data_IF_017729635384
#
_entry.id   IF_017729635384
#
_cell.length_a   1.000
_cell.length_b   1.000
_cell.length_c   1.000
_cell.angle_alpha   90.00
_cell.angle_beta   90.00
_cell.angle_gamma   90.00
#
_symmetry.space_group_name_H-M   'P 1'
#
loop_
_entity.id
_entity.type
_entity.pdbx_description
1 polymer ?
#
# COMPACT_ATOMS: atom_id res chain seq x y z
N UNK A 1 -31.62 36.97 52.50
CA UNK A 1 -30.23 37.31 52.09
C UNK A 1 -29.50 36.72 53.31
N UNK A 2 -28.98 35.21 52.53
CA UNK A 2 -28.00 34.72 53.51
C UNK A 2 -26.68 34.22 52.88
N UNK A 3 -25.10 35.04 52.45
CA UNK A 3 -24.53 35.23 52.12
C UNK A 3 -23.86 33.30 52.40
N UNK A 4 -23.54 32.57 51.29
CA UNK A 4 -23.02 31.42 51.11
C UNK A 4 -21.68 31.64 50.80
N UNK A 5 -20.79 31.58 51.69
CA UNK A 5 -18.94 31.57 50.96
C UNK A 5 -18.71 30.32 51.96
N UNK A 6 -18.39 29.14 51.05
CA UNK A 6 -17.50 27.95 51.19
C UNK A 6 -16.96 27.09 50.03
N UNK A 7 -15.78 27.63 50.18
CA UNK A 7 -14.30 27.38 49.08
C UNK A 7 -14.42 25.69 49.32
N UNK A 8 -14.59 25.04 47.82
CA UNK A 8 -14.25 23.26 47.90
C UNK A 8 -13.12 23.30 48.84
N UNK A 9 -13.25 22.33 49.45
CA UNK A 9 -11.91 21.99 50.13
C UNK A 9 -10.77 20.63 49.28
N UNK A 10 -9.50 20.66 49.46
CA UNK A 10 -9.25 19.60 48.57
C UNK A 10 -9.45 18.88 48.49
N UNK A 11 -9.34 17.50 47.44
CA UNK A 11 -9.66 16.13 47.38
C UNK A 11 -9.07 15.47 48.28
N UNK A 12 -9.49 14.47 48.96
CA UNK A 12 -8.49 13.36 50.08
C UNK A 12 -7.50 13.03 49.22
N UNK A 13 -6.16 12.63 50.10
CA UNK A 13 -4.94 12.07 49.77
C UNK A 13 -4.84 10.33 49.39
N UNK A 14 -3.97 10.22 48.41
CA UNK A 14 -3.92 8.80 48.55
C UNK A 14 -4.13 7.89 48.98
N UNK A 15 -3.42 8.23 50.63
CA UNK A 15 -3.25 7.37 51.62
C UNK A 15 -4.51 7.15 52.55
N UNK A 16 -5.49 8.10 52.16
CA UNK A 16 -7.05 8.09 52.86
C UNK A 16 -7.97 7.44 52.38
N UNK A 17 -8.06 6.69 51.11
CA UNK A 17 -8.67 5.67 50.07
C UNK A 17 -8.10 4.51 50.52
N UNK A 18 -6.95 4.14 51.24
CA UNK A 18 -6.61 2.90 51.82
C UNK A 18 -6.73 2.15 53.39
N UNK A 19 -7.76 3.25 53.59
CA UNK A 19 -8.43 2.48 54.64
C UNK A 19 -9.75 2.43 54.80
N UNK A 20 -10.38 2.35 53.98
CA UNK A 20 -11.96 2.05 53.65
C UNK A 20 -11.80 0.31 52.95
N UNK A 21 -11.42 -0.36 54.06
CA UNK A 21 -11.60 -2.11 53.20
C UNK A 21 -12.65 -2.59 54.26
N UNK A 22 -13.93 -2.31 54.36
CA UNK A 22 -15.17 -3.12 55.00
C UNK A 22 -14.94 -4.09 54.13
N UNK A 23 -14.40 -4.93 54.03
CA UNK A 23 -15.37 -6.53 53.75
C UNK A 23 -16.07 -6.94 54.39
N UNK A 24 -17.65 -6.74 53.79
CA UNK A 24 -18.82 -7.36 54.96
C UNK A 24 -18.75 -8.60 54.00
N UNK A 25 -18.90 -9.72 54.72
CA UNK A 25 -19.25 -11.18 54.33
C UNK A 25 -20.94 -11.38 54.51
N UNK A 26 -21.44 -11.66 53.16
CA UNK A 26 -23.02 -12.11 53.43
C UNK A 26 -23.11 -12.93 53.00
N UNK A 27 -23.27 -14.04 52.98
CA UNK A 27 -23.43 -15.59 53.14
C UNK A 27 -25.23 -15.76 53.40
N UNK A 28 -25.81 -16.06 52.43
CA UNK A 28 -27.05 -16.82 52.36
C UNK A 28 -28.03 -15.83 52.25
N UNK A 29 -29.08 -15.74 51.10
CA UNK A 29 -30.23 -15.82 50.96
C UNK A 29 -29.90 -16.13 49.18
N UNK A 30 -30.51 -17.75 49.10
CA UNK A 30 -30.42 -18.06 47.42
C UNK A 30 -31.66 -17.53 46.84
N UNK A 31 -32.11 -16.63 45.67
CA UNK A 31 -32.78 -16.42 45.05
C UNK A 31 -32.36 -16.96 43.86
N UNK A 32 -33.26 -17.33 42.44
CA UNK A 32 -32.86 -17.19 41.41
C UNK A 32 -32.56 -16.22 40.60
N UNK A 33 -30.63 -16.45 40.44
CA UNK A 33 -30.29 -15.16 39.73
C UNK A 33 -30.24 -15.52 38.09
N UNK A 34 -30.91 -14.83 37.75
CA UNK A 34 -30.44 -14.31 36.56
C UNK A 34 -28.98 -14.13 35.66
N UNK A 35 -28.31 -15.20 35.12
CA UNK A 35 -27.40 -14.87 34.23
C UNK A 35 -26.95 -13.41 33.70
N UNK A 36 -26.99 -12.33 34.17
CA UNK A 36 -26.94 -11.16 33.14
C UNK A 36 -26.03 -10.03 33.64
N UNK A 37 -25.09 -10.38 34.43
CA UNK A 37 -24.37 -9.41 35.04
C UNK A 37 -22.62 -9.79 34.82
N UNK A 38 -22.75 -10.66 33.70
CA UNK A 38 -21.25 -11.20 33.04
C UNK A 38 -20.80 -9.45 32.48
N UNK A 39 -20.03 -9.19 32.36
CA UNK A 39 -19.44 -7.79 31.70
C UNK A 39 -19.85 -8.36 29.85
N UNK A 40 -19.68 -7.79 29.55
CA UNK A 40 -20.18 -8.09 27.85
C UNK A 40 -19.37 -8.81 27.32
N UNK A 41 -19.09 -9.80 26.59
CA UNK A 41 -18.09 -10.56 26.16
C UNK A 41 -17.75 -9.49 25.08
N UNK A 42 -16.34 -9.38 25.08
CA UNK A 42 -15.22 -8.59 24.19
C UNK A 42 -15.37 -9.34 22.87
N UNK A 43 -16.92 -8.24 22.36
CA UNK A 43 -16.82 -8.49 20.63
C UNK A 43 -15.67 -7.92 20.03
N UNK A 44 -15.24 -8.71 19.16
CA UNK A 44 -14.30 -7.81 18.25
C UNK A 44 -14.75 -7.24 17.61
N UNK A 45 -14.01 -5.35 17.72
CA UNK A 45 -14.31 -4.46 17.06
C UNK A 45 -14.19 -4.68 15.27
N UNK A 46 -15.17 -4.55 14.75
CA UNK A 46 -15.63 -4.24 13.17
C UNK A 46 -15.54 -2.97 13.04
N UNK A 47 -14.65 -2.27 12.35
CA UNK A 47 -14.64 -0.79 11.64
C UNK A 47 -15.21 -0.76 10.11
N UNK A 48 -15.79 0.34 10.13
CA UNK A 48 -16.37 0.65 8.74
C UNK A 48 -15.30 1.23 8.12
N UNK A 49 -15.84 0.50 7.12
CA UNK A 49 -14.11 0.69 5.59
C UNK A 49 -14.95 0.77 4.62
N UNK A 50 -14.23 1.21 3.29
CA UNK A 50 -14.79 1.02 2.28
C UNK A 50 -13.65 0.71 0.71
N UNK A 51 -13.90 0.11 -0.39
CA UNK A 51 -12.61 -0.25 -0.91
C UNK A 51 -13.06 1.02 -2.31
N UNK A 52 -11.18 1.50 -2.37
CA UNK A 52 -11.90 2.57 -3.86
C UNK A 52 -11.49 1.72 -5.03
N UNK A 53 -11.67 2.19 -6.07
CA UNK A 53 -11.26 1.53 -7.67
C UNK A 53 -10.44 1.03 -7.98
N UNK A 54 -9.25 1.42 -7.46
CA UNK A 54 -7.75 0.90 -7.07
C UNK A 54 -7.57 0.16 -6.30
N UNK A 55 -8.18 -0.44 -5.73
CA UNK A 55 -8.21 -1.67 -4.34
C UNK A 55 -8.07 -1.03 -2.82
N UNK A 56 -7.70 0.70 -2.84
CA UNK A 56 -7.38 1.23 -1.39
C UNK A 56 -8.23 1.17 -0.80
N UNK A 57 -8.00 0.45 0.51
CA UNK A 57 -8.99 0.22 1.74
C UNK A 57 -8.97 1.60 2.65
N UNK A 58 -10.29 2.45 2.54
CA UNK A 58 -10.41 3.93 3.07
C UNK A 58 -11.23 3.66 3.92
N UNK A 59 -10.97 4.01 5.12
CA UNK A 59 -11.56 4.21 6.64
C UNK A 59 -11.95 5.66 7.46
N UNK A 60 -13.41 6.10 7.24
CA UNK A 60 -13.77 6.97 8.10
C UNK A 60 -14.11 7.03 9.60
N UNK A 61 -13.79 5.74 10.09
CA UNK A 61 -14.26 5.45 11.10
C UNK A 61 -14.23 6.24 12.88
N UNK A 62 -14.77 6.55 13.36
CA UNK A 62 -14.50 7.59 14.53
C UNK A 62 -13.51 6.75 15.54
N UNK A 63 -14.10 5.57 16.26
CA UNK A 63 -13.02 4.67 16.67
C UNK A 63 -11.84 4.49 16.21
N UNK A 64 -11.37 4.99 15.14
CA UNK A 64 -9.91 3.90 14.39
C UNK A 64 -8.98 5.60 15.07
N UNK A 65 -9.85 6.90 14.97
CA UNK A 65 -8.87 7.83 15.23
C UNK A 65 -8.67 8.26 16.69
N UNK A 66 -9.41 7.76 17.78
CA UNK A 66 -9.45 7.79 18.92
C UNK A 66 -8.47 7.24 19.76
N UNK A 67 -9.01 5.53 19.23
CA UNK A 67 -7.95 4.62 20.07
C UNK A 67 -7.18 3.97 19.03
N UNK A 68 -5.62 4.01 19.38
CA UNK A 68 -4.61 3.15 18.66
C UNK A 68 -4.28 2.09 18.46
N UNK A 69 -5.45 1.45 19.28
CA UNK A 69 -5.52 0.34 19.72
C UNK A 69 -6.42 -0.74 18.79
N UNK A 70 -7.55 0.12 18.50
CA UNK A 70 -8.85 -0.89 17.32
C UNK A 70 -7.89 -0.49 16.18
N UNK A 71 -6.72 1.06 15.92
CA UNK A 71 -6.63 1.61 14.81
C UNK A 71 -5.29 0.46 14.56
N UNK A 72 -4.65 -0.14 15.34
CA UNK A 72 -3.72 -1.07 15.03
C UNK A 72 -4.15 -2.42 14.87
N UNK A 73 -5.09 -2.89 15.64
CA UNK A 73 -5.78 -3.80 15.11
C UNK A 73 -6.11 -4.28 13.55
N UNK A 74 -6.96 -3.30 13.29
CA UNK A 74 -7.22 -2.75 12.04
C UNK A 74 -6.37 -2.93 10.77
N UNK A 75 -5.12 -2.34 11.29
CA UNK A 75 -4.42 -2.52 10.19
C UNK A 75 -3.64 -3.86 9.98
N UNK A 76 -3.69 -4.70 11.27
CA UNK A 76 -3.15 -5.74 11.13
C UNK A 76 -3.92 -6.91 9.90
N UNK A 77 -5.25 -6.66 10.81
CA UNK A 77 -6.20 -7.24 10.14
C UNK A 77 -6.54 -7.13 8.51
N UNK A 78 -6.67 -6.01 8.00
CA UNK A 78 -5.99 -5.62 6.85
C UNK A 78 -4.99 -5.86 6.14
N UNK A 79 -3.88 -6.53 6.74
CA UNK A 79 -2.52 -6.67 6.13
C UNK A 79 -2.74 -8.18 6.05
N UNK A 80 -3.29 -8.99 6.22
CA UNK A 80 -3.63 -10.37 6.14
C UNK A 80 -4.16 -10.63 4.43
N UNK A 81 -5.09 -9.66 4.01
CA UNK A 81 -4.69 -9.37 2.71
C UNK A 81 -3.77 -8.83 1.86
N UNK A 82 -3.41 -9.64 1.15
CA UNK A 82 -1.73 -9.19 0.37
C UNK A 82 -2.44 -8.02 -0.82
N UNK A 83 -1.76 -7.02 -1.35
CA UNK A 83 -1.66 -6.04 -2.52
C UNK A 83 -1.93 -7.37 -3.81
N UNK A 84 -2.67 -6.61 -4.77
CA UNK A 84 -2.46 -7.12 -6.28
C UNK A 84 -1.45 -6.72 -6.70
N UNK A 85 -0.71 -7.98 -7.18
CA UNK A 85 0.42 -7.45 -7.92
C UNK A 85 0.33 -8.05 -9.62
N UNK A 86 -0.07 -7.23 -10.81
CA UNK A 86 -0.20 -7.89 -11.69
C UNK A 86 1.24 -7.49 -13.02
N UNK A 87 1.38 -8.31 -13.57
CA UNK A 87 2.43 -7.96 -14.89
C UNK A 87 1.48 -7.50 -16.20
N UNK A 88 1.47 -6.63 -16.69
CA UNK A 88 1.03 -5.90 -17.77
C UNK A 88 1.85 -6.34 -18.89
N UNK A 89 0.78 -7.12 -19.73
CA UNK A 89 2.14 -6.94 -21.08
C UNK A 89 1.31 -6.33 -22.13
N UNK A 90 1.73 -5.77 -22.75
CA UNK A 90 1.33 -4.89 -24.04
C UNK A 90 2.31 -4.74 -25.17
N UNK A 91 1.21 -5.07 -26.61
CA UNK A 91 2.58 -5.21 -27.82
C UNK A 91 1.43 -4.27 -28.85
N UNK A 92 2.30 -2.81 -29.49
CA UNK A 92 1.17 -2.20 -30.29
C UNK A 92 2.24 -2.67 -31.57
N UNK A 93 1.71 -1.98 -32.65
CA UNK A 93 2.48 -1.77 -33.91
C UNK A 93 1.39 -1.03 -34.98
N UNK A 94 2.67 0.13 -35.15
CA UNK A 94 2.09 1.18 -36.55
C UNK A 94 1.43 0.55 -37.69
N UNK A 95 0.67 0.54 -38.48
CA UNK A 95 0.04 0.14 -39.66
C UNK A 95 -0.17 1.74 -40.48
N UNK A 96 -0.05 1.54 -41.52
CA UNK A 96 0.01 2.23 -42.63
C UNK A 96 -1.63 2.07 -43.31
N UNK A 97 -2.78 2.73 -43.10
CA UNK A 97 -3.71 2.59 -43.17
C UNK A 97 -4.31 3.65 -44.57
N UNK A 98 -5.38 3.44 -45.49
CA UNK A 98 -5.65 3.94 -46.52
C UNK A 98 -6.83 4.72 -46.72
N UNK A 99 -7.16 5.70 -46.45
CA UNK A 99 -8.53 6.29 -46.70
C UNK A 99 -9.13 7.31 -47.63
N UNK A 100 -10.02 7.08 -48.47
CA UNK A 100 -10.45 8.00 -49.25
C UNK A 100 -11.39 8.71 -48.81
N UNK A 101 -10.65 10.36 -49.22
CA UNK A 101 -11.40 11.72 -48.54
C UNK A 101 -11.56 11.93 -49.80
N UNK A 102 -12.98 12.59 -49.85
CA UNK A 102 -13.83 13.48 -50.02
C UNK A 102 -13.72 14.64 -50.31
N UNK A 103 -12.75 15.21 -51.40
CA UNK A 103 -12.77 16.82 -50.91
C UNK A 103 -14.21 17.71 -51.87
N UNK A 104 -14.76 18.50 -51.62
CA UNK A 104 -15.71 19.41 -52.84
C UNK A 104 -14.84 20.72 -53.01
N UNK A 105 -14.49 20.51 -54.27
CA UNK A 105 -13.99 22.09 -54.84
C UNK A 105 -15.00 23.24 -54.85
N UNK A 106 -15.19 24.41 -55.00
CA UNK A 106 -15.27 25.58 -55.21
C UNK A 106 -16.50 25.35 -56.12
N UNK A 107 -16.17 24.88 -57.05
CA UNK A 107 -16.98 24.08 -58.43
C UNK A 107 -18.47 23.51 -58.17
N UNK A 108 -18.59 22.83 -57.28
CA UNK A 108 -19.18 21.89 -56.55
C UNK A 108 -18.90 20.62 -57.22
N UNK A 109 -17.86 20.30 -57.71
CA UNK A 109 -17.59 18.88 -58.31
C UNK A 109 -16.97 18.04 -56.94
N UNK A 110 -17.30 16.93 -56.49
CA UNK A 110 -16.31 15.61 -55.87
C UNK A 110 -14.99 15.27 -56.11
N UNK A 111 -14.08 15.09 -55.75
CA UNK A 111 -12.98 14.49 -55.96
C UNK A 111 -12.45 14.14 -54.67
N UNK A 112 -12.23 12.52 -55.39
CA UNK A 112 -11.62 11.63 -54.24
C UNK A 112 -10.59 11.28 -54.31
N UNK A 113 -9.61 11.94 -53.40
CA UNK A 113 -8.21 11.26 -52.95
C UNK A 113 -7.87 10.13 -51.66
N UNK A 114 -7.17 9.09 -52.24
CA UNK A 114 -6.77 8.20 -51.13
C UNK A 114 -5.32 8.94 -50.33
N UNK A 115 -5.42 8.85 -49.38
CA UNK A 115 -4.73 9.51 -48.04
C UNK A 115 -4.23 8.75 -47.34
N UNK A 116 -2.77 7.72 -46.98
CA UNK A 116 -2.30 7.22 -46.01
C UNK A 116 -2.34 8.29 -44.74
N UNK A 117 -2.43 7.20 -44.08
CA UNK A 117 -2.64 8.06 -42.23
C UNK A 117 -1.74 6.64 -41.48
N UNK A 118 -1.16 6.70 -40.52
CA UNK A 118 -0.38 6.08 -39.39
C UNK A 118 -1.42 5.33 -38.35
N UNK A 119 -1.75 4.43 -38.03
CA UNK A 119 -2.55 4.05 -36.96
C UNK A 119 -2.39 2.94 -35.93
N UNK A 120 -2.00 3.12 -34.82
CA UNK A 120 -1.05 2.44 -33.81
C UNK A 120 -2.27 1.53 -33.35
N UNK A 121 -1.71 -0.04 -33.86
CA UNK A 121 -2.97 -0.74 -33.74
C UNK A 121 -2.21 -1.89 -31.97
N UNK A 122 -3.05 -1.94 -31.25
CA UNK A 122 -2.36 -3.05 -30.30
C UNK A 122 -2.89 -4.65 -30.70
N UNK A 123 -2.08 -5.08 -30.48
CA UNK A 123 -1.36 -6.35 -31.11
C UNK A 123 -1.58 -7.66 -30.21
N UNK A 124 -1.84 -7.41 -28.71
CA UNK A 124 -1.88 -8.00 -27.86
C UNK A 124 -1.75 -7.19 -26.65
N UNK A 125 -2.78 -7.54 -25.72
CA UNK A 125 -3.23 -6.92 -24.30
C UNK A 125 -3.52 -8.03 -22.90
N UNK A 126 -2.53 -8.19 -22.24
CA UNK A 126 -3.01 -9.18 -20.74
C UNK A 126 -2.75 -9.03 -19.98
N UNK A 127 -2.68 -9.33 -19.15
CA UNK A 127 -2.35 -8.84 -17.63
C UNK A 127 -2.03 -10.72 -16.98
N UNK A 128 -1.05 -11.00 -16.02
CA UNK A 128 -0.75 -12.17 -15.61
C UNK A 128 -0.68 -11.92 -13.68
N UNK A 129 -1.47 -12.40 -13.23
CA UNK A 129 -1.68 -12.27 -11.46
C UNK A 129 -0.59 -12.63 -11.16
N UNK A 130 0.46 -11.98 -10.54
CA UNK A 130 1.67 -12.35 -9.85
C UNK A 130 1.41 -12.40 -7.97
N UNK A 131 0.54 -12.11 -8.08
CA UNK A 131 -0.03 -12.10 -6.03
C UNK A 131 -0.32 -13.57 -6.10
N UNK A 132 -0.79 -14.31 -6.44
CA UNK A 132 -0.56 -15.04 -6.00
C UNK A 132 0.83 -16.29 -5.55
N UNK A 133 1.53 -15.66 -5.76
CA UNK A 133 3.03 -16.31 -5.06
C UNK A 133 3.36 -15.01 -4.23
N UNK A 134 2.65 -14.07 -3.19
CA UNK A 134 2.88 -13.55 -2.24
C UNK A 134 2.52 -14.97 -1.44
N UNK A 135 3.61 -14.60 -0.41
CA UNK A 135 3.79 -15.14 0.96
C UNK A 135 3.00 -14.50 2.67
N UNK A 136 1.94 -15.48 2.86
CA UNK A 136 1.00 -15.28 3.52
C UNK A 136 1.13 -14.27 4.81
N UNK A 137 2.58 -14.14 5.52
CA UNK A 137 3.27 -13.36 6.40
C UNK A 137 4.15 -12.00 5.93
N UNK A 138 3.50 -10.92 6.23
CA UNK A 138 3.55 -9.96 5.72
C UNK A 138 4.46 -9.34 7.26
N UNK A 139 6.41 -9.10 6.64
CA UNK A 139 7.21 -8.14 7.53
C UNK A 139 6.31 -6.87 8.20
N UNK A 140 5.81 -6.30 8.91
CA UNK A 140 5.49 -5.35 9.46
C UNK A 140 6.81 -4.19 9.77
N UNK A 141 6.80 -3.34 9.28
CA UNK A 141 7.75 -2.31 9.15
C UNK A 141 7.38 -0.74 9.33
N UNK A 142 8.10 -0.09 9.91
CA UNK A 142 8.46 1.10 9.82
C UNK A 142 9.94 2.15 9.27
N UNK A 143 9.26 3.65 8.56
CA UNK A 143 10.62 4.13 8.12
C UNK A 143 11.69 4.17 9.08
N UNK A 144 12.98 4.35 9.12
CA UNK A 144 13.99 4.94 9.28
C UNK A 144 14.01 5.99 10.30
N UNK A 145 14.26 6.30 11.23
CA UNK A 145 14.34 7.71 11.62
C UNK A 145 14.69 8.44 10.62
N UNK A 146 16.23 8.46 10.03
CA UNK A 146 17.45 8.86 9.24
C UNK A 146 16.08 9.60 8.02
N UNK A 147 15.32 9.04 7.78
CA UNK A 147 14.40 8.01 6.28
C UNK A 147 13.70 9.89 6.44
N UNK A 148 13.40 10.51 5.74
CA UNK A 148 11.96 11.35 4.95
C UNK A 148 10.83 11.10 5.35
N UNK A 149 10.03 11.43 6.02
CA UNK A 149 8.93 10.51 6.04
C UNK A 149 7.62 11.76 6.90
N UNK A 150 6.48 11.66 6.36
CA UNK A 150 5.65 12.39 7.08
C UNK A 150 4.88 11.90 8.09
N UNK A 151 5.65 12.77 9.32
CA UNK A 151 5.48 11.86 10.78
C UNK A 151 4.21 12.81 11.72
N UNK A 152 3.15 13.33 11.30
CA UNK A 152 2.48 14.07 11.36
C UNK A 152 2.15 15.28 10.92
N UNK A 153 3.11 16.07 10.20
CA UNK A 153 2.90 17.24 9.50
C UNK A 153 2.78 17.07 8.21
N UNK A 154 1.87 18.12 7.74
CA UNK A 154 2.34 18.46 6.10
C UNK A 154 3.43 18.41 5.69
N UNK A 155 4.51 18.40 6.10
CA UNK A 155 5.87 17.88 5.30
C UNK A 155 6.92 16.95 5.92
N UNK A 156 7.69 16.42 4.81
CA UNK A 156 8.44 15.27 5.40
C UNK A 156 9.71 15.82 6.76
N UNK A 157 9.97 15.06 7.35
CA UNK A 157 10.12 15.06 8.62
C UNK A 157 11.56 14.15 8.86
N UNK A 158 12.63 14.39 9.15
CA UNK A 158 13.62 13.11 9.70
C UNK A 158 14.00 13.46 11.13
N UNK A 159 13.73 12.19 11.79
CA UNK A 159 14.00 12.29 13.45
C UNK A 159 15.68 12.12 13.68
N UNK A 160 15.57 13.56 14.57
CA UNK A 160 17.32 14.02 14.77
C UNK A 160 17.74 12.86 15.92
N UNK A 161 18.75 12.27 15.58
CA UNK A 161 19.42 11.62 16.73
C UNK A 161 19.59 12.28 18.16
N UNK A 162 19.36 11.52 19.17
CA UNK A 162 19.20 11.99 20.66
C UNK A 162 19.88 13.09 20.81
N UNK A 163 21.30 13.33 20.59
CA UNK A 163 22.55 14.04 20.84
C UNK A 163 21.99 15.25 20.23
N UNK A 164 21.82 15.00 19.24
CA UNK A 164 21.23 16.76 18.31
C UNK A 164 20.16 17.02 19.15
N UNK A 165 18.98 16.23 19.30
CA UNK A 165 17.59 16.37 19.67
C UNK A 165 17.96 17.15 21.01
N UNK A 166 18.90 16.55 22.03
CA UNK A 166 18.72 17.82 23.29
C UNK A 166 19.53 18.36 22.74
N UNK A 167 20.50 19.01 22.00
CA UNK A 167 21.13 20.29 21.89
C UNK A 167 20.33 21.31 21.19
N UNK A 168 19.40 20.42 20.21
CA UNK A 168 18.53 21.54 19.69
C UNK A 168 16.95 21.84 19.69
N UNK A 169 16.91 20.83 21.29
CA UNK A 169 15.58 21.08 21.71
C UNK A 169 14.80 20.81 20.94
N UNK A 170 14.82 20.21 19.66
CA UNK A 170 13.94 19.72 19.33
C UNK A 170 13.82 18.34 18.56
N UNK A 171 13.04 17.66 18.47
CA UNK A 171 13.43 16.15 17.96
C UNK A 171 13.31 15.69 16.53
N UNK A 172 13.27 16.77 15.84
CA UNK A 172 12.57 16.71 14.19
C UNK A 172 13.29 17.69 13.27
N UNK A 173 13.46 17.39 12.21
CA UNK A 173 13.76 18.31 11.38
C UNK A 173 13.26 18.62 9.98
N UNK A 174 13.09 19.38 9.32
CA UNK A 174 11.97 18.84 8.15
C UNK A 174 12.76 19.04 6.88
N UNK A 175 12.77 18.20 5.89
CA UNK A 175 13.64 17.22 4.90
C UNK A 175 13.81 18.80 4.35
N UNK A 176 14.95 19.10 3.41
CA UNK A 176 14.92 19.57 2.03
C UNK A 176 14.46 18.95 0.92
N UNK A 177 14.21 19.78 -0.14
CA UNK A 177 13.76 19.36 -1.84
C UNK A 177 14.78 18.00 -2.15
N UNK A 178 15.84 18.25 -1.85
CA UNK A 178 17.17 17.70 -2.64
C UNK A 178 16.88 16.06 -2.18
N UNK A 179 17.17 16.17 -0.42
CA UNK A 179 17.27 14.90 0.41
C UNK A 179 15.94 14.01 0.19
N UNK A 180 14.51 14.62 -0.29
CA UNK A 180 13.50 14.40 -0.44
C UNK A 180 13.66 13.29 -2.39
N UNK A 181 13.78 14.57 -2.87
CA UNK A 181 14.42 13.80 -4.59
C UNK A 181 15.23 12.38 -4.48
N UNK A 182 16.25 12.86 -4.11
CA UNK A 182 17.45 11.62 -3.30
C UNK A 182 16.41 10.39 -3.02
N UNK A 183 16.07 10.58 -1.86
CA UNK A 183 15.04 9.07 -1.46
C UNK A 183 13.97 8.69 -2.43
N UNK A 184 13.53 9.39 -2.98
CA UNK A 184 12.35 8.96 -3.86
C UNK A 184 13.25 8.37 -5.41
N UNK A 185 14.19 8.48 -5.37
CA UNK A 185 14.88 7.90 -6.63
C UNK A 185 15.59 6.65 -5.76
N UNK A 186 16.42 6.28 -4.67
CA UNK A 186 16.34 5.23 -3.91
C UNK A 186 15.05 4.74 -3.68
N UNK A 187 14.07 5.00 -3.49
CA UNK A 187 12.78 4.22 -3.55
C UNK A 187 12.00 3.54 -4.86
N UNK A 188 12.66 4.15 -5.56
CA UNK A 188 12.13 3.64 -7.42
C UNK A 188 12.77 2.19 -6.89
N UNK A 189 14.35 2.50 -7.31
CA UNK A 189 15.18 1.43 -7.50
C UNK A 189 15.29 0.36 -6.50
N UNK A 190 14.94 0.72 -5.22
CA UNK A 190 15.02 -0.57 -4.59
C UNK A 190 13.87 -1.08 -4.40
N UNK A 191 12.47 -0.78 -4.84
CA UNK A 191 11.29 -1.48 -5.66
C UNK A 191 11.43 -2.16 -6.64
N UNK A 192 12.31 -1.69 -7.65
CA UNK A 192 12.62 -2.09 -9.07
C UNK A 192 13.48 -3.82 -8.69
N UNK A 193 14.30 -3.72 -7.73
CA UNK A 193 15.39 -4.99 -7.60
C UNK A 193 14.88 -5.48 -6.19
N UNK A 194 13.46 -5.48 -6.08
CA UNK A 194 13.15 -6.17 -5.02
C UNK A 194 13.78 -6.05 -3.86
N UNK A 195 13.98 -4.88 -3.39
CA UNK A 195 14.71 -4.59 -2.11
C UNK A 195 13.62 -4.82 -1.40
N UNK A 196 13.70 -5.24 0.63
CA UNK A 196 12.43 -4.96 1.15
C UNK A 196 12.56 -3.64 1.29
N UNK A 197 11.87 -2.45 2.16
CA UNK A 197 11.21 -1.45 2.50
C UNK A 197 12.98 -0.43 3.30
N UNK A 198 13.07 -1.61 4.05
CA UNK A 198 13.79 -1.38 5.35
C UNK A 198 15.23 -1.38 4.95
N UNK A 199 15.36 -1.71 3.33
CA UNK A 199 16.71 -1.82 2.68
C UNK A 199 17.48 -0.42 3.13
N UNK A 200 18.59 -0.50 3.53
CA UNK A 200 19.45 0.66 3.63
C UNK A 200 20.47 0.80 2.27
N UNK A 201 20.18 2.29 2.06
CA UNK A 201 21.64 2.58 1.04
C UNK A 201 22.51 2.10 1.28
N UNK A 202 23.11 1.97 2.29
CA UNK A 202 24.55 1.28 2.54
C UNK A 202 24.35 0.09 3.37
N UNK A 203 25.69 -1.05 3.63
CA UNK A 203 25.30 -2.37 4.09
C UNK A 203 25.67 -2.04 5.44
N UNK A 204 24.54 -2.26 6.15
CA UNK A 204 24.22 -2.18 7.92
C UNK A 204 24.61 -4.28 7.95
N UNK A 205 25.18 -4.21 8.99
CA UNK A 205 25.27 -5.88 9.75
C UNK A 205 23.65 -6.78 9.67
N UNK A 206 22.57 -6.08 9.90
CA UNK A 206 21.42 -6.79 10.39
C UNK A 206 19.99 -6.90 9.63
N UNK A 207 20.22 -7.29 8.11
CA UNK A 207 19.59 -7.75 7.16
C UNK A 207 18.06 -7.70 7.18
N UNK A 208 17.64 -8.60 8.45
CA UNK A 208 16.53 -8.81 8.43
C UNK A 208 15.08 -8.45 9.36
N UNK A 209 15.85 -7.45 10.32
CA UNK A 209 14.78 -6.67 11.19
C UNK A 209 14.09 -4.93 10.25
N UNK A 210 12.72 -5.72 9.94
CA UNK A 210 12.06 -4.33 9.37
C UNK A 210 11.97 -3.22 10.49
N UNK A 211 12.13 -3.53 11.87
CA UNK A 211 11.64 -2.29 12.85
C UNK A 211 13.17 -1.47 12.84
N UNK A 212 13.44 -0.70 11.96
CA UNK A 212 14.58 -0.22 11.78
C UNK A 212 14.02 1.77 12.29
N UNK A 213 12.73 1.52 12.84
CA UNK A 213 12.72 3.20 13.53
C UNK A 213 12.34 2.84 15.10
N UNK A 214 12.88 4.21 15.80
CA UNK A 214 12.49 4.03 17.13
C UNK A 214 11.43 3.78 17.72
N UNK A 215 9.97 3.75 16.88
CA UNK A 215 9.01 3.76 16.88
C UNK A 215 8.31 2.81 16.62
N UNK A 216 7.34 1.36 16.93
CA UNK A 216 6.55 0.76 16.36
C UNK A 216 5.67 0.87 15.32
N UNK A 217 4.48 0.30 14.94
CA UNK A 217 3.36 0.60 14.02
C UNK A 217 2.55 1.11 15.31
N UNK A 218 2.28 0.33 16.43
CA UNK A 218 1.52 1.21 17.14
C UNK A 218 1.53 2.35 18.13
N UNK A 219 2.89 2.84 18.45
CA UNK A 219 2.98 4.10 19.01
C UNK A 219 3.23 5.31 17.92
N UNK A 220 2.89 4.86 16.69
CA UNK A 220 2.66 5.47 15.44
C UNK A 220 0.91 5.51 15.16
N UNK A 221 0.26 4.68 15.26
CA UNK A 221 -1.16 4.61 15.56
C UNK A 221 -1.47 5.95 17.25
N UNK A 222 -1.05 4.91 18.19
CA UNK A 222 -1.33 5.79 19.53
C UNK A 222 -0.94 7.93 18.74
N UNK A 223 0.06 7.94 18.43
CA UNK A 223 0.42 9.39 17.93
C UNK A 223 -0.06 10.12 17.14
N UNK A 224 -0.66 8.72 16.18
CA UNK A 224 -1.98 9.60 15.24
C UNK A 224 -3.49 9.86 16.12
N UNK A 225 -3.86 9.04 16.77
CA UNK A 225 -5.17 9.02 17.64
C UNK A 225 -4.93 10.64 18.34
N UNK A 226 -3.79 10.63 19.32
CA UNK A 226 -3.55 11.87 20.17
C UNK A 226 -3.50 12.81 19.65
N UNK A 227 -3.17 12.86 18.30
CA UNK A 227 -3.22 14.42 17.06
C UNK A 227 -4.65 14.93 17.27
N UNK A 228 -4.23 16.02 18.10
CA UNK A 228 -5.69 17.30 17.53
C UNK A 228 -6.08 17.67 16.34
N UNK A 229 -5.29 16.93 14.91
CA UNK A 229 -5.66 17.44 14.08
C UNK A 229 -6.83 17.23 13.68
N UNK A 230 -7.44 18.05 12.49
CA UNK A 230 -9.30 17.72 11.69
C UNK A 230 -9.19 17.36 10.83
N UNK A 231 -8.15 17.29 9.49
CA UNK A 231 -7.50 16.54 8.33
C UNK A 231 -6.31 15.53 8.70
N UNK A 232 -6.34 14.80 9.79
CA UNK A 232 -5.24 13.94 10.01
C UNK A 232 -5.58 12.60 8.94
N UNK A 233 -3.92 12.26 8.13
CA UNK A 233 -4.57 10.86 7.34
C UNK A 233 -3.51 9.94 7.58
N UNK A 234 -3.45 8.79 8.20
CA UNK A 234 -2.60 7.59 8.54
C UNK A 234 -3.14 6.98 6.93
N UNK A 235 -1.86 6.57 6.53
CA UNK A 235 -1.57 5.60 5.61
C UNK A 235 -0.71 4.87 5.84
N UNK A 236 -0.92 3.54 5.61
CA UNK A 236 -0.50 2.16 5.75
C UNK A 236 0.24 1.70 4.39
N UNK A 237 1.46 1.13 4.17
CA UNK A 237 1.65 1.21 2.93
C UNK A 237 1.96 -0.70 3.03
N UNK A 238 1.28 -1.22 1.77
CA UNK A 238 1.65 -2.56 1.52
C UNK A 238 2.28 -2.48 0.01
N UNK A 239 3.59 -3.38 0.71
CA UNK A 239 5.16 -2.85 -0.13
C UNK A 239 5.22 -4.71 -0.37
N UNK A 240 5.50 -4.63 -2.09
CA UNK A 240 6.10 -6.58 -2.36
C UNK A 240 7.57 -6.00 -2.37
N UNK A 241 8.09 -7.34 -2.35
CA UNK A 241 9.72 -7.41 -2.35
C UNK A 241 10.11 -9.20 -2.50
N UNK A 242 11.02 -8.89 -2.77
CA UNK A 242 12.21 -10.45 -3.04
C UNK A 242 12.23 -10.49 -4.67
N UNK A 243 11.47 -10.15 -5.77
CA UNK A 243 11.58 -10.55 -6.72
C UNK A 243 12.23 -9.00 -7.68
N UNK A 244 13.54 -9.38 -8.59
CA UNK A 244 13.92 -8.12 -9.19
C UNK A 244 13.21 -8.11 -10.26
N UNK A 245 12.13 -6.92 -9.89
CA UNK A 245 10.85 -6.96 -11.17
C UNK A 245 11.15 -6.01 -12.21
N UNK A 246 12.31 -5.50 -12.72
CA UNK A 246 13.32 -5.00 -13.53
C UNK A 246 13.79 -6.10 -14.29
N UNK A 247 14.56 -7.45 -13.85
CA UNK A 247 15.19 -7.97 -14.58
C UNK A 247 13.64 -8.89 -15.28
N UNK A 248 12.57 -8.89 -14.55
CA UNK A 248 11.61 -9.76 -15.24
C UNK A 248 10.74 -9.14 -16.13
N UNK A 249 10.89 -7.91 -15.93
CA UNK A 249 9.92 -7.04 -17.10
C UNK A 249 11.42 -7.30 -17.87
N UNK A 250 12.27 -7.03 -17.96
CA UNK A 250 13.13 -7.07 -19.37
C UNK A 250 13.50 -8.39 -19.54
N UNK A 251 12.94 -9.80 -19.07
CA UNK A 251 13.44 -11.09 -19.29
C UNK A 251 12.36 -11.21 -19.80
N UNK A 252 11.17 -11.05 -19.53
CA UNK A 252 9.52 -11.14 -20.15
C UNK A 252 9.87 -10.80 -21.65
N UNK A 253 9.78 -9.12 -21.42
CA UNK A 253 9.94 -8.32 -22.57
C UNK A 253 11.34 -9.01 -24.10
N UNK A 254 12.47 -9.81 -23.16
CA UNK A 254 13.50 -10.50 -24.43
C UNK A 254 12.58 -11.58 -24.78
N UNK A 255 11.69 -12.50 -24.16
CA UNK A 255 11.25 -13.44 -24.13
C UNK A 255 10.00 -13.18 -25.40
N UNK A 256 9.13 -12.29 -25.45
CA UNK A 256 8.37 -11.55 -26.55
C UNK A 256 9.43 -11.51 -27.79
N UNK A 257 9.91 -10.17 -27.81
CA UNK A 257 10.82 -10.04 -28.84
C UNK A 257 11.60 -11.51 -29.44
N UNK A 258 12.00 -12.41 -28.66
CA UNK A 258 12.79 -13.61 -29.34
C UNK A 258 11.30 -14.38 -30.31
N UNK A 259 10.03 -13.99 -30.16
CA UNK A 259 8.90 -14.52 -30.91
C UNK A 259 8.83 -14.34 -32.55
N UNK A 260 9.77 -12.64 -32.78
CA UNK A 260 9.57 -12.13 -34.24
C UNK A 260 9.06 -11.45 -33.89
N UNK A 261 8.59 -10.96 -33.19
CA UNK A 261 7.46 -9.77 -32.80
C UNK A 261 8.13 -8.37 -32.87
N UNK A 262 7.67 -7.58 -34.21
CA UNK A 262 8.70 -6.49 -34.67
C UNK A 262 8.30 -5.04 -34.03
N UNK A 263 6.73 -5.06 -33.39
CA UNK A 263 5.96 -3.61 -33.00
C UNK A 263 6.87 -3.43 -31.53
N UNK A 264 6.28 -2.23 -30.95
CA UNK A 264 6.72 -2.26 -30.26
C UNK A 264 6.18 -2.49 -28.74
N UNK A 265 7.08 -2.97 -27.76
CA UNK A 265 6.33 -3.91 -26.79
C UNK A 265 6.18 -2.90 -25.49
N UNK A 266 5.38 -3.31 -24.19
CA UNK A 266 5.83 -2.54 -23.28
C UNK A 266 5.38 -3.59 -22.13
N UNK A 267 6.26 -4.00 -21.15
CA UNK A 267 5.78 -4.72 -19.95
C UNK A 267 6.49 -3.92 -19.08
N UNK A 268 5.23 -3.83 -18.00
CA UNK A 268 4.99 -2.92 -16.29
C UNK A 268 4.54 -4.03 -15.51
N UNK A 269 5.05 -3.86 -14.11
CA UNK A 269 4.47 -4.68 -12.92
C UNK A 269 3.74 -3.35 -12.25
N UNK A 270 2.31 -3.52 -11.95
CA UNK A 270 1.05 -2.96 -11.35
C UNK A 270 1.20 -3.10 -10.03
N UNK A 271 1.24 -3.00 -9.55
CA UNK A 271 0.41 -3.19 -8.24
C UNK A 271 -0.60 -2.26 -7.71
N UNK A 272 -1.51 -2.70 -6.92
CA UNK A 272 -2.83 -1.97 -6.63
C UNK A 272 -3.01 -2.85 -5.80
N UNK A 273 -4.11 -1.96 -4.32
CA UNK A 273 -4.80 -2.48 -2.75
C UNK A 273 -3.43 -2.24 -2.26
N UNK A 274 -2.22 -1.27 -2.24
CA UNK A 274 -1.13 -0.91 -1.86
C UNK A 274 -1.51 0.03 -0.95
N UNK A 275 -2.16 0.30 0.04
CA UNK A 275 -2.47 1.19 0.53
C UNK A 275 -3.77 1.04 1.61
N UNK A 276 -3.47 1.22 2.84
CA UNK A 276 -4.97 1.07 4.03
C UNK A 276 -5.02 2.94 4.16
N UNK A 277 -5.86 3.29 3.77
CA UNK A 277 -5.88 4.82 4.48
C UNK A 277 -6.86 5.20 5.73
N UNK A 278 -6.61 5.71 7.02
CA UNK A 278 -7.97 6.13 7.71
C UNK A 278 -7.35 7.27 8.49
N UNK A 279 -8.87 8.44 7.73
CA UNK A 279 -9.20 9.29 8.25
C UNK A 279 -10.39 9.61 9.30
N UNK A 280 -10.05 10.84 9.77
CA UNK A 280 -11.56 11.06 10.59
C UNK A 280 -12.43 11.46 9.91
N UNK A 281 -13.72 10.76 11.20
CA UNK A 281 -14.95 11.19 11.00
C UNK A 281 -15.50 12.20 10.95
N UNK A 282 -14.91 13.72 10.25
CA UNK A 282 -15.07 15.48 10.07
C UNK A 282 -16.45 14.95 8.48
N UNK A 283 -17.26 15.75 8.66
CA UNK A 283 -17.86 16.68 7.03
C UNK A 283 -16.59 16.48 5.84
N UNK A 284 -15.97 17.57 6.57
CA UNK A 284 -14.59 18.15 5.52
C UNK A 284 -13.81 16.82 4.91
N UNK A 285 -13.76 15.99 5.95
CA UNK A 285 -12.97 15.03 5.44
C UNK A 285 -13.74 13.69 4.64
N UNK A 286 -14.47 13.34 5.25
CA UNK A 286 -15.86 12.66 4.30
C UNK A 286 -15.78 13.77 2.81
N UNK A 287 -16.44 15.21 2.52
CA UNK A 287 -16.07 15.75 1.57
C UNK A 287 -15.01 15.64 0.75
N UNK A 288 -14.14 16.03 1.23
CA UNK A 288 -12.67 15.87 0.35
C UNK A 288 -12.29 14.39 0.07
N UNK A 289 -12.78 12.98 0.69
CA UNK A 289 -12.53 11.71 0.16
C UNK A 289 -13.23 11.60 -0.93
N UNK A 290 -14.34 12.62 -1.51
CA UNK A 290 -14.90 12.22 -2.99
C UNK A 290 -14.29 13.16 -3.95
N UNK A 291 -13.78 12.79 -5.19
CA UNK A 291 -12.87 13.75 -6.27
C UNK A 291 -14.75 14.50 -6.92
N UNK A 292 -15.43 14.39 -6.65
CA UNK A 292 -16.45 14.97 -7.60
C UNK A 292 -17.20 16.12 -6.44
N UNK A 293 -17.03 16.06 -5.44
CA UNK A 293 -17.48 16.55 -4.50
C UNK A 293 -15.97 18.11 -4.24
N UNK A 294 -15.09 17.27 -4.76
CA UNK A 294 -13.69 17.96 -4.80
C UNK A 294 -13.73 19.26 -5.93
N UNK A 295 -13.62 18.73 -7.14
CA UNK A 295 -14.26 19.35 -8.13
C UNK A 295 -15.16 20.70 -8.23
N UNK A 296 -16.56 20.22 -7.29
CA UNK A 296 -17.09 21.15 -6.78
C UNK A 296 -16.43 22.50 -6.14
N UNK A 297 -15.96 22.20 -4.84
CA UNK A 297 -15.28 23.11 -4.19
C UNK A 297 -13.87 23.96 -4.77
N UNK A 298 -13.87 23.32 -5.96
CA UNK A 298 -12.88 24.01 -6.48
C UNK A 298 -13.50 24.90 -7.58
N UNK A 299 -14.85 24.71 -8.42
CA UNK A 299 -14.84 25.41 -9.31
C UNK A 299 -15.58 26.78 -8.10
N UNK A 300 -16.71 26.36 -6.98
CA UNK A 300 -16.70 27.46 -5.61
C UNK A 300 -16.18 28.41 -5.00
N UNK A 301 -14.75 28.09 -5.51
CA UNK A 301 -13.27 28.52 -5.05
C UNK A 301 -13.12 28.42 -3.55
N UNK A 302 -13.72 27.56 -3.12
CA UNK A 302 -13.75 27.06 -1.21
C UNK A 302 -12.39 26.75 -1.02
N UNK A 303 -12.26 25.45 -2.11
CA UNK A 303 -11.17 24.41 -1.91
C UNK A 303 -9.77 25.49 -1.87
N UNK A 304 -9.20 26.64 -2.36
CA UNK A 304 -7.82 27.08 -2.10
C UNK A 304 -7.91 27.31 -0.68
N UNK A 305 -9.11 27.87 0.21
CA UNK A 305 -9.05 28.19 1.72
C UNK A 305 -8.71 26.76 2.72
N UNK A 306 -9.62 25.85 2.26
CA UNK A 306 -9.33 24.83 2.85
C UNK A 306 -8.30 24.03 2.71
N UNK A 307 -7.38 24.41 1.20
CA UNK A 307 -6.04 23.84 1.50
C UNK A 307 -4.94 25.00 2.58
N UNK A 308 -5.39 26.05 2.18
CA UNK A 308 -4.64 26.56 3.24
C UNK A 308 -4.71 26.54 4.82
N UNK A 309 -5.56 26.15 4.90
CA UNK A 309 -6.33 25.77 6.36
C UNK A 309 -5.42 24.10 7.07
N UNK A 310 -5.48 23.05 5.58
CA UNK A 310 -4.66 21.87 6.11
C UNK A 310 -3.47 22.08 5.98
N UNK A 311 -2.87 23.04 5.14
CA UNK A 311 -1.27 23.32 5.12
C UNK A 311 -0.85 24.33 5.79
N UNK A 312 -1.41 25.26 6.85
CA UNK A 312 -0.91 26.15 7.80
C UNK A 312 -1.15 26.22 8.92
N UNK A 313 -2.40 25.59 9.11
CA UNK A 313 -2.75 25.85 10.73
C UNK A 313 -2.82 24.58 11.37
N UNK A 314 -2.50 25.15 12.55
CA UNK A 314 -1.81 24.00 13.50
C UNK A 314 -2.75 22.24 14.23
N UNK A 315 -4.06 22.83 13.84
CA UNK A 315 -4.93 22.22 13.45
C UNK A 315 -5.70 21.46 12.52
N UNK A 316 -5.15 22.09 11.40
CA UNK A 316 -5.39 21.46 10.19
C UNK A 316 -5.12 20.64 9.54
N UNK A 317 -4.35 20.11 8.56
CA UNK A 317 -3.67 18.73 8.27
C UNK A 317 -2.67 18.05 8.73
N UNK A 318 -2.61 16.78 9.11
CA UNK A 318 -1.82 15.77 9.58
C UNK A 318 -1.59 14.80 8.65
N UNK A 319 -0.02 14.06 8.20
CA UNK A 319 -0.08 12.96 7.68
C UNK A 319 0.55 11.76 8.10
N UNK A 320 0.91 10.39 8.03
CA UNK A 320 1.10 9.49 8.77
C UNK A 320 1.37 8.79 7.66
N UNK A 321 2.76 8.88 6.95
CA UNK A 321 3.52 7.74 6.21
C UNK A 321 4.62 7.07 6.81
N UNK A 322 4.62 6.17 7.50
CA UNK A 322 5.52 6.13 8.77
C UNK A 322 5.86 4.79 8.59
N UNK A 323 5.25 3.67 8.29
CA UNK A 323 4.57 2.34 8.46
C UNK A 323 4.00 1.13 7.15
N UNK A 324 4.19 -0.05 7.23
CA UNK A 324 4.05 -0.25 6.17
C UNK A 324 3.49 -2.07 6.32
N UNK A 325 3.58 -2.75 5.65
CA UNK A 325 3.36 -4.41 5.38
C UNK A 325 3.96 -5.10 4.43
N UNK A 326 5.37 -5.58 4.52
CA UNK A 326 6.12 -5.94 3.48
C UNK A 326 6.10 -7.54 3.50
N UNK A 327 5.12 -7.48 1.67
CA UNK A 327 5.01 -8.89 1.07
C UNK A 327 5.91 -9.48 0.03
N UNK A 328 6.48 -10.50 0.81
CA UNK A 328 7.39 -11.45 0.06
C UNK A 328 7.02 -11.65 -0.81
N UNK A 329 7.63 -11.95 -1.93
CA UNK A 329 7.53 -13.11 -3.82
C UNK A 329 8.42 -14.36 -3.00
N UNK A 330 10.05 -13.89 -2.44
CA UNK A 330 10.87 -14.95 -2.26
C UNK A 330 11.44 -14.50 -0.94
N UNK A 331 12.01 -15.11 0.10
CA UNK A 331 12.42 -14.80 1.26
C UNK A 331 13.60 -15.98 1.70
N UNK A 332 15.01 -15.84 2.38
CA UNK A 332 15.67 -16.82 3.40
C UNK A 332 15.38 -17.23 3.90
N UNK A 333 15.16 -18.73 3.98
CA UNK A 333 14.66 -19.30 5.07
C UNK A 333 15.90 -19.04 6.89
N UNK A 334 14.97 -19.14 7.49
CA UNK A 334 15.89 -18.98 8.84
C UNK A 334 16.58 -19.97 9.24
N UNK A 335 16.30 -21.30 8.72
CA UNK A 335 16.73 -22.78 8.82
C UNK A 335 18.24 -22.47 8.81
N UNK A 336 18.90 -23.30 9.37
CA UNK A 336 20.71 -23.66 9.48
C UNK A 336 20.74 -24.19 7.85
N UNK A 337 19.93 -24.79 7.20
CA UNK A 337 20.36 -25.11 5.73
C UNK A 337 20.23 -24.11 4.91
N UNK A 338 19.79 -22.93 5.06
CA UNK A 338 19.81 -21.92 4.04
C UNK A 338 18.90 -22.10 2.56
N UNK A 339 17.84 -22.32 2.66
CA UNK A 339 16.65 -22.67 1.80
C UNK A 339 16.07 -21.53 1.42
N UNK A 340 15.50 -21.46 0.43
CA UNK A 340 14.65 -20.20 -0.15
C UNK A 340 13.20 -20.69 0.08
N UNK A 341 12.45 -20.07 0.87
CA UNK A 341 11.47 -20.12 0.67
C UNK A 341 10.34 -19.08 -0.51
N UNK A 342 9.01 -19.46 -1.12
CA UNK A 342 8.96 -19.16 -2.28
C UNK A 342 9.40 -19.44 -3.72
N UNK A 343 9.14 -19.07 -4.91
CA UNK A 343 8.93 -19.42 -6.27
C UNK A 343 9.86 -18.13 -6.21
N UNK A 344 11.26 -18.31 -7.48
CA UNK A 344 12.12 -17.69 -8.24
C UNK A 344 11.94 -17.19 -9.25
N UNK A 345 12.04 -15.70 -8.96
CA UNK A 345 11.73 -14.91 -10.55
C UNK A 345 11.53 -15.94 -11.99
N UNK A 346 12.88 -16.75 -11.99
CA UNK A 346 13.61 -17.32 -13.21
C UNK A 346 12.64 -18.90 -13.07
N UNK A 347 12.23 -19.65 -11.95
CA UNK A 347 11.74 -20.61 -12.25
C UNK A 347 10.04 -20.23 -12.70
N UNK A 348 9.63 -19.42 -12.07
CA UNK A 348 8.68 -18.19 -12.51
C UNK A 348 8.14 -18.37 -14.20
N UNK A 349 9.24 -17.72 -14.07
CA UNK A 349 9.37 -17.31 -16.00
C UNK A 349 9.74 -18.32 -16.86
N UNK A 350 10.32 -19.23 -16.18
CA UNK A 350 10.15 -20.45 -17.48
C UNK A 350 8.99 -21.68 -17.46
N UNK A 351 7.94 -21.51 -16.02
CA UNK A 351 6.68 -21.77 -15.89
C UNK A 351 5.68 -21.23 -17.38
N UNK A 352 5.97 -20.00 -17.14
CA UNK A 352 5.29 -18.60 -18.08
C UNK A 352 5.75 -18.39 -19.96
N UNK A 353 6.59 -18.98 -19.65
CA UNK A 353 7.03 -18.90 -20.88
C UNK A 353 6.28 -18.82 -22.14
N UNK A 354 6.01 -20.39 -22.18
CA UNK A 354 5.35 -20.99 -23.67
C UNK A 354 3.74 -20.22 -23.26
N UNK A 355 3.26 -20.08 -22.32
CA UNK A 355 1.82 -19.01 -22.35
C UNK A 355 1.92 -17.34 -22.57
N UNK A 356 3.04 -17.07 -22.44
CA UNK A 356 3.00 -15.57 -22.53
C UNK A 356 3.44 -15.87 -23.83
N UNK A 357 5.00 -16.34 -25.14
CA UNK A 357 4.41 -16.67 -26.50
C UNK A 357 3.24 -17.28 -26.65
N UNK A 358 2.43 -18.07 -26.41
CA UNK A 358 1.00 -17.77 -27.28
C UNK A 358 0.29 -17.34 -27.06
N UNK A 359 -0.19 -16.52 -25.76
CA UNK A 359 -0.74 -14.90 -26.17
C UNK A 359 -0.14 -14.21 -26.89
N UNK A 360 0.91 -14.11 -27.04
CA UNK A 360 1.61 -13.01 -28.31
C UNK A 360 0.99 -13.41 -29.76
N UNK A 361 1.48 -14.79 -29.47
CA UNK A 361 0.96 -15.12 -31.04
C UNK A 361 -0.31 -15.63 -31.42
N UNK A 362 -1.13 -15.49 -30.31
CA UNK A 362 -2.65 -15.36 -30.57
C UNK A 362 -3.15 -14.23 -30.61
N UNK A 363 -2.30 -13.27 -30.32
CA UNK A 363 -2.97 -11.38 -30.12
C UNK A 363 -3.59 -11.82 -29.05
N UNK A 364 -3.59 -12.25 -27.98
CA UNK A 364 -4.67 -12.38 -26.58
C UNK A 364 -4.95 -10.30 -26.54
N UNK A 365 -6.46 -10.75 -25.74
CA UNK A 365 -6.43 -8.89 -25.81
C UNK A 365 -7.42 -9.44 -24.50
N UNK A 366 -7.03 -9.41 -23.23
CA UNK A 366 -7.91 -9.76 -22.15
C UNK A 366 -7.87 -8.72 -20.68
N UNK A 367 -8.82 -7.95 -20.16
CA UNK A 367 -8.88 -7.21 -18.99
C UNK A 367 -8.64 -8.51 -17.98
N UNK A 368 -9.06 -9.81 -18.28
CA UNK A 368 -8.93 -10.43 -16.70
C UNK A 368 -7.94 -11.26 -16.62
N UNK A 369 -6.71 -10.81 -15.60
CA UNK A 369 -5.79 -11.45 -15.31
C UNK A 369 -5.59 -13.09 -15.30
N UNK A 370 -4.42 -13.27 -15.43
CA UNK A 370 -4.12 -14.80 -16.61
C UNK A 370 -3.10 -15.18 -15.15
N UNK A 371 -4.10 -16.43 -14.42
CA UNK A 371 -3.86 -16.80 -12.69
C UNK A 371 -2.77 -18.09 -13.04
N UNK A 372 -3.17 -18.81 -14.21
CA UNK A 372 -2.61 -20.45 -13.89
C UNK A 372 -1.84 -20.35 -15.52
N UNK A 373 -0.20 -20.68 -15.93
CA UNK A 373 0.25 -21.01 -16.56
C UNK A 373 -0.52 -22.25 -17.81
N UNK A 374 -0.53 -22.32 -18.93
CA UNK A 374 -1.67 -23.18 -20.54
C UNK A 374 -0.25 -24.25 -20.43
N UNK A 375 -0.76 -25.04 -19.78
CA UNK A 375 0.67 -26.40 -19.90
C UNK A 375 0.43 -27.18 -21.35
N UNK A 376 -0.43 -26.78 -22.23
CA UNK A 376 -0.82 -27.40 -23.15
C UNK A 376 0.09 -27.25 -24.22
N UNK A 377 0.47 -25.73 -24.31
CA UNK A 377 1.76 -25.48 -25.16
C UNK A 377 3.32 -25.10 -24.59
N UNK A 378 3.72 -25.48 -23.61
CA UNK A 378 4.97 -25.35 -23.49
C UNK A 378 6.13 -26.24 -24.46
N UNK A 379 6.88 -25.29 -24.81
CA UNK A 379 8.08 -25.38 -26.15
C UNK A 379 8.68 -26.79 -25.37
N UNK A 380 8.44 -28.01 -27.01
CA UNK A 380 9.44 -29.18 -26.70
C UNK A 380 10.22 -29.46 -25.99
N UNK A 381 11.55 -28.09 -26.24
CA UNK A 381 12.66 -28.19 -25.45
C UNK A 381 12.98 -28.06 -23.84
N UNK A 382 11.77 -27.95 -22.78
CA UNK A 382 11.39 -27.59 -21.75
C UNK A 382 11.84 -29.31 -21.18
N UNK A 383 10.81 -30.54 -21.80
CA UNK A 383 11.31 -31.57 -21.54
C UNK A 383 12.24 -32.29 -22.01
N UNK A 384 13.29 -31.43 -22.16
CA UNK A 384 14.63 -32.03 -22.22
C UNK A 384 15.33 -31.48 -21.14
N UNK A 385 15.47 -31.10 -19.93
CA UNK A 385 15.82 -30.54 -19.25
C UNK A 385 15.93 -31.35 -18.07
N UNK A 386 17.25 -31.45 -17.12
CA UNK A 386 16.90 -32.18 -15.62
C UNK A 386 16.20 -32.07 -15.00
N UNK A 387 15.18 -32.71 -14.44
CA UNK A 387 13.87 -33.20 -13.55
C UNK A 387 12.52 -33.48 -13.75
N UNK A 388 12.71 -33.71 -15.23
CA UNK A 388 10.99 -33.19 -15.86
C UNK A 388 10.65 -35.21 -15.39
N UNK A 389 11.27 -35.95 -15.53
CA UNK A 389 11.19 -37.47 -14.91
C UNK A 389 11.00 -37.37 -13.96
N UNK A 390 11.35 -36.93 -12.92
CA UNK A 390 11.52 -37.02 -11.14
C UNK A 390 10.27 -36.54 -10.89
N UNK A 391 9.35 -36.04 -11.48
CA UNK A 391 7.85 -36.23 -10.67
C UNK A 391 6.36 -36.57 -11.28
N UNK A 392 7.25 -38.00 -12.12
CA UNK A 392 6.00 -38.68 -12.86
C UNK A 392 5.41 -39.69 -12.06
N UNK A 393 5.91 -40.41 -11.15
CA UNK A 393 6.04 -41.55 -10.16
C UNK A 393 6.36 -41.32 -8.38
N UNK A 394 5.21 -40.25 -7.62
CA UNK A 394 5.02 -41.04 -6.40
C UNK A 394 3.77 -40.60 -6.41
#
# INVERSE_FOLDING_TARGET
MIVVDGKPGPPPTFDQSADDALVEDHSAVAGPSTPSDAPPSFAPYEADYFTSGDGTVISHDPHLNKDGEALYRFLLSQALAPPTLLLHCAGTRDETRFRVVSHKDNDGKHHSRTESYTETVTDFDFLIDLGQHLLPDPVHWSVPDAEPAFRGRMVREVQLPSDEAFVLGHTRRKAPRAEVALLKAWQSERTAHGLPPWAARAPTQDPESGLRSSRTVRDWADAYCASPKRLKEFTYTKAVHGWDLDALTAAVRAGILATGYAGAVRVSCDVGADKICVRPDNRLARVLSNGWLKLLLMLTLVYPFIWLFRRFHSRGGGRWEVCGGAYALKRAEADAKGGVVGLKEGQWLRRWEGSIRYAVATHVQTAVPLTTPDFLHAPARAMLLDGYLDEAWD
#
